data_IF_715674760613
#
_entry.id   IF_715674760613
#
_cell.length_a   1.000
_cell.length_b   1.000
_cell.length_c   1.000
_cell.angle_alpha   90.00
_cell.angle_beta   90.00
_cell.angle_gamma   90.00
#
_symmetry.space_group_name_H-M   'P 1'
#
loop_
_entity.id
_entity.type
_entity.pdbx_description
1 polymer ?
#
# COMPACT_ATOMS: atom_id res chain seq x y z
N UNK A 1 49.45 -45.28 18.33
CA UNK A 1 49.10 -47.11 18.12
C UNK A 1 47.85 -47.49 18.94
N UNK A 2 46.73 -47.75 17.94
CA UNK A 2 45.78 -48.48 18.31
C UNK A 2 45.73 -49.71 18.67
N UNK A 3 44.75 -50.13 19.86
CA UNK A 3 45.29 -51.83 19.75
C UNK A 3 43.68 -52.15 20.14
N UNK A 4 43.43 -53.49 19.55
CA UNK A 4 42.12 -54.03 20.44
C UNK A 4 41.90 -54.61 21.42
N UNK A 5 40.55 -54.76 22.09
CA UNK A 5 40.57 -55.58 23.22
C UNK A 5 39.18 -55.90 22.68
N UNK A 6 38.54 -57.16 22.52
CA UNK A 6 38.03 -58.53 22.98
C UNK A 6 37.28 -58.18 24.36
N UNK A 7 36.21 -58.22 24.36
CA UNK A 7 34.96 -57.60 25.77
C UNK A 7 33.78 -58.65 25.62
N UNK A 8 33.61 -59.90 25.81
CA UNK A 8 32.79 -60.60 25.63
C UNK A 8 32.14 -61.10 23.64
N UNK A 9 30.85 -60.46 23.36
CA UNK A 9 30.73 -60.53 21.74
C UNK A 9 31.33 -59.36 21.25
N UNK A 10 32.02 -58.51 21.78
CA UNK A 10 32.40 -57.46 21.33
C UNK A 10 33.79 -57.01 21.08
N UNK A 11 34.10 -55.72 20.37
CA UNK A 11 35.30 -55.61 20.10
C UNK A 11 35.17 -53.81 20.63
N UNK A 12 36.75 -53.22 20.94
CA UNK A 12 36.97 -52.20 22.03
C UNK A 12 38.08 -51.77 21.17
N UNK A 13 38.10 -50.18 20.67
CA UNK A 13 39.51 -49.97 20.44
C UNK A 13 40.31 -49.42 21.43
N UNK A 14 41.28 -49.18 21.86
CA UNK A 14 41.69 -48.61 22.52
C UNK A 14 43.12 -47.49 22.09
N UNK A 15 43.54 -46.10 22.10
CA UNK A 15 44.76 -45.44 21.67
C UNK A 15 44.97 -44.52 22.88
N UNK A 16 45.96 -44.20 22.54
CA UNK A 16 46.60 -42.95 23.44
C UNK A 16 46.84 -41.85 22.31
N UNK A 17 46.32 -39.81 23.07
CA UNK A 17 46.40 -38.73 22.37
C UNK A 17 46.70 -38.15 23.47
N UNK A 18 47.35 -36.91 23.54
CA UNK A 18 48.18 -36.59 24.16
C UNK A 18 48.57 -36.90 25.81
N UNK A 19 49.08 -38.03 25.97
CA UNK A 19 49.29 -38.71 26.93
C UNK A 19 48.28 -39.51 27.77
N UNK A 20 46.78 -39.34 27.26
CA UNK A 20 45.51 -39.89 27.99
C UNK A 20 45.26 -40.85 26.84
N UNK A 21 44.78 -41.93 27.77
CA UNK A 21 44.00 -43.67 26.44
C UNK A 21 43.07 -43.00 26.97
N UNK A 22 42.50 -42.80 25.89
CA UNK A 22 40.98 -42.97 25.48
C UNK A 22 40.89 -44.84 24.29
N UNK A 23 39.16 -44.49 24.80
CA UNK A 23 38.56 -45.93 24.52
C UNK A 23 37.11 -45.97 23.91
N UNK A 24 37.11 -46.77 22.85
CA UNK A 24 35.65 -46.61 22.30
C UNK A 24 34.90 -48.23 21.90
N UNK A 25 33.90 -48.16 21.33
CA UNK A 25 33.55 -49.90 21.53
C UNK A 25 32.88 -49.52 19.41
N UNK A 26 33.70 -50.60 19.15
CA UNK A 26 34.18 -50.65 17.39
C UNK A 26 32.49 -51.41 17.59
N UNK A 27 31.81 -52.58 18.30
CA UNK A 27 30.86 -53.07 18.19
C UNK A 27 31.22 -54.81 17.57
N UNK A 28 29.98 -55.75 17.72
CA UNK A 28 29.89 -56.73 17.06
C UNK A 28 30.23 -56.93 15.67
N UNK A 29 31.46 -57.02 15.52
CA UNK A 29 32.13 -56.49 13.86
C UNK A 29 33.49 -58.20 14.08
N UNK A 30 33.14 -58.11 12.68
CA UNK A 30 34.40 -59.36 12.83
C UNK A 30 35.76 -58.74 12.99
N UNK A 31 36.99 -60.17 13.40
CA UNK A 31 38.08 -59.86 14.10
C UNK A 31 38.61 -58.89 12.71
N UNK A 32 38.73 -59.34 11.60
CA UNK A 32 38.75 -58.38 10.26
C UNK A 32 38.59 -57.17 10.06
N UNK A 33 37.38 -56.82 10.34
CA UNK A 33 36.62 -55.64 10.19
C UNK A 33 37.32 -54.76 11.66
N UNK A 34 37.27 -55.18 12.50
CA UNK A 34 38.03 -54.71 14.33
C UNK A 34 39.55 -54.36 13.69
N UNK A 35 40.44 -54.74 13.30
CA UNK A 35 41.33 -54.68 12.41
C UNK A 35 41.73 -53.78 11.81
N UNK A 36 40.41 -53.36 10.75
CA UNK A 36 40.78 -52.14 9.60
C UNK A 36 40.41 -51.32 10.12
N UNK A 37 39.44 -50.85 11.48
CA UNK A 37 39.26 -49.51 12.08
C UNK A 37 40.33 -49.31 12.76
N UNK A 38 40.99 -50.84 13.21
CA UNK A 38 41.68 -50.18 14.43
C UNK A 38 43.10 -49.35 13.68
N UNK A 39 43.38 -49.96 12.20
CA UNK A 39 44.62 -49.25 11.21
C UNK A 39 44.06 -47.88 10.82
N UNK A 40 42.51 -47.63 10.47
CA UNK A 40 42.18 -46.81 10.45
C UNK A 40 42.35 -45.38 11.42
N UNK A 41 41.92 -45.56 12.86
CA UNK A 41 42.15 -44.65 13.55
C UNK A 41 43.79 -44.39 13.80
N UNK A 42 44.62 -45.23 13.68
CA UNK A 42 45.88 -44.83 13.56
C UNK A 42 46.42 -44.21 12.36
N UNK A 43 46.16 -44.73 11.28
CA UNK A 43 46.18 -43.24 10.42
C UNK A 43 45.66 -42.13 10.49
N UNK A 44 43.97 -41.60 11.14
CA UNK A 44 43.79 -40.36 11.83
C UNK A 44 45.22 -39.98 12.57
N UNK A 45 45.19 -40.27 13.64
CA UNK A 45 45.79 -40.25 14.53
C UNK A 45 47.64 -39.71 14.06
N UNK A 46 47.82 -40.50 12.88
CA UNK A 46 49.14 -40.12 12.47
C UNK A 46 49.03 -38.22 11.74
N UNK A 47 47.39 -38.43 10.75
CA UNK A 47 47.23 -36.73 10.55
C UNK A 47 46.96 -36.17 11.06
N UNK A 48 46.44 -35.99 12.37
CA UNK A 48 46.59 -35.03 12.92
C UNK A 48 47.85 -35.02 14.03
N UNK A 49 48.85 -36.01 14.16
CA UNK A 49 50.13 -35.39 14.52
C UNK A 49 50.79 -35.42 13.64
N UNK A 50 50.57 -34.86 12.35
CA UNK A 50 50.88 -33.83 11.26
C UNK A 50 50.89 -33.13 10.66
N UNK A 51 49.56 -32.63 11.37
CA UNK A 51 48.65 -31.18 11.28
C UNK A 51 47.90 -31.33 9.59
N UNK A 52 47.72 -32.36 8.98
CA UNK A 52 47.01 -32.48 7.79
C UNK A 52 45.55 -32.67 7.91
N UNK A 53 44.98 -32.93 9.01
CA UNK A 53 43.89 -32.72 9.82
C UNK A 53 43.89 -31.66 11.11
N UNK A 54 42.58 -30.92 11.00
CA UNK A 54 42.62 -30.70 12.49
C UNK A 54 41.25 -31.16 13.24
N UNK A 55 41.36 -31.23 14.50
CA UNK A 55 40.32 -31.71 15.25
C UNK A 55 39.48 -30.52 15.62
N UNK A 56 38.26 -30.69 14.79
CA UNK A 56 37.56 -29.54 15.26
C UNK A 56 36.58 -29.03 16.64
N UNK A 57 36.64 -27.83 16.96
CA UNK A 57 36.32 -27.10 18.17
C UNK A 57 35.05 -28.04 18.88
N UNK A 58 35.04 -28.09 19.84
CA UNK A 58 34.33 -29.08 21.16
C UNK A 58 34.19 -30.64 20.65
N UNK A 59 34.68 -30.91 19.76
CA UNK A 59 34.46 -32.74 19.64
C UNK A 59 35.61 -33.25 20.31
N UNK A 60 35.38 -34.35 20.58
CA UNK A 60 36.33 -35.37 21.64
C UNK A 60 37.07 -36.00 20.76
N UNK A 61 38.36 -36.00 20.77
CA UNK A 61 38.91 -37.32 19.87
C UNK A 61 38.57 -38.62 19.65
N UNK A 62 38.16 -39.37 20.58
CA UNK A 62 37.59 -40.80 20.71
C UNK A 62 36.26 -40.43 19.97
N UNK A 63 35.55 -39.62 19.79
CA UNK A 63 33.89 -39.20 18.52
C UNK A 63 34.44 -39.50 17.35
N UNK A 64 35.74 -37.81 17.44
CA UNK A 64 36.25 -38.00 16.22
C UNK A 64 36.65 -39.49 15.32
N UNK A 65 37.44 -40.09 15.59
CA UNK A 65 38.53 -41.70 15.60
C UNK A 65 37.57 -42.34 15.00
N UNK A 66 36.33 -42.72 15.84
CA UNK A 66 35.28 -43.61 16.06
C UNK A 66 34.05 -43.30 14.63
N UNK A 67 34.46 -42.05 14.48
CA UNK A 67 33.11 -41.63 12.78
C UNK A 67 34.10 -41.88 11.57
N UNK A 68 35.42 -42.07 12.12
CA UNK A 68 36.58 -41.95 10.67
C UNK A 68 36.65 -40.05 10.29
N UNK A 69 37.09 -38.97 11.20
CA UNK A 69 37.15 -38.12 10.82
C UNK A 69 35.92 -37.10 10.69
N UNK A 70 34.80 -37.77 10.53
CA UNK A 70 33.40 -37.01 10.53
C UNK A 70 32.84 -36.61 12.38
N UNK A 71 32.59 -35.59 12.53
CA UNK A 71 31.48 -34.86 13.54
C UNK A 71 30.30 -35.27 13.50
N UNK A 72 29.66 -36.18 14.18
CA UNK A 72 27.97 -35.75 14.22
C UNK A 72 27.92 -34.76 14.45
N UNK A 73 28.34 -33.71 15.31
CA UNK A 73 27.91 -32.28 15.91
C UNK A 73 28.20 -31.46 14.60
N UNK A 74 28.82 -31.69 13.40
CA UNK A 74 29.07 -30.63 12.35
C UNK A 74 27.57 -31.22 11.46
N UNK A 75 27.17 -32.46 11.57
CA UNK A 75 26.49 -33.15 11.13
C UNK A 75 25.23 -32.03 11.45
N UNK A 76 24.54 -31.89 12.62
CA UNK A 76 23.91 -31.10 13.35
C UNK A 76 23.81 -29.94 12.84
N UNK A 77 24.96 -29.17 12.85
CA UNK A 77 24.76 -27.98 12.42
C UNK A 77 24.72 -27.55 11.48
N UNK A 78 25.41 -28.56 10.11
CA UNK A 78 24.54 -28.29 8.58
C UNK A 78 22.92 -28.48 8.77
N UNK A 79 22.45 -29.22 9.19
CA UNK A 79 21.10 -29.37 9.13
C UNK A 79 20.54 -28.17 9.59
N UNK A 80 20.86 -27.02 10.27
CA UNK A 80 20.76 -25.74 10.16
C UNK A 80 20.70 -25.56 8.46
N UNK A 81 20.44 -25.75 7.90
CA UNK A 81 19.63 -25.17 6.55
C UNK A 81 19.61 -23.43 6.81
N UNK A 82 20.46 -23.03 5.96
CA UNK A 82 20.08 -21.27 6.08
C UNK A 82 19.38 -21.17 5.19
N UNK A 83 17.89 -21.36 5.15
CA UNK A 83 16.96 -21.43 4.08
C UNK A 83 17.03 -20.16 2.99
N UNK A 84 17.58 -20.09 2.50
CA UNK A 84 17.64 -18.57 1.46
C UNK A 84 16.42 -17.52 1.62
N UNK A 85 16.51 -16.94 2.56
CA UNK A 85 15.54 -16.07 2.55
C UNK A 85 15.23 -15.31 0.75
N UNK A 86 13.77 -16.23 0.85
CA UNK A 86 13.60 -15.48 -0.75
C UNK A 86 12.75 -14.04 -0.84
N UNK A 87 12.59 -13.86 -1.72
CA UNK A 87 11.67 -12.57 -2.17
C UNK A 87 9.86 -12.95 -1.43
N UNK A 88 9.86 -13.48 -1.82
CA UNK A 88 8.36 -14.10 -0.88
C UNK A 88 7.80 -14.65 0.17
N UNK A 89 9.25 -15.42 0.66
CA UNK A 89 9.14 -15.50 2.59
C UNK A 89 9.57 -14.06 3.31
N UNK A 90 10.41 -13.34 2.21
CA UNK A 90 10.60 -11.99 3.26
C UNK A 90 9.57 -11.00 3.18
N UNK A 91 8.51 -11.17 1.99
CA UNK A 91 7.52 -10.39 1.26
C UNK A 91 6.57 -10.92 2.67
N UNK A 92 6.04 -12.17 2.67
CA UNK A 92 4.96 -12.92 3.88
C UNK A 92 4.94 -12.72 5.15
N UNK A 93 6.61 -12.73 5.93
CA UNK A 93 7.04 -12.33 7.26
C UNK A 93 6.75 -10.73 7.15
N UNK A 94 6.62 -9.66 6.27
CA UNK A 94 6.96 -8.31 6.34
C UNK A 94 4.90 -8.01 6.56
N UNK A 95 4.62 -8.98 5.99
CA UNK A 95 2.98 -8.66 5.38
C UNK A 95 2.35 -8.50 6.74
N UNK A 96 2.44 -10.55 7.33
CA UNK A 96 2.39 -11.18 8.77
C UNK A 96 2.60 -9.89 10.01
N UNK A 97 3.83 -9.22 10.02
CA UNK A 97 3.75 -8.51 10.79
C UNK A 97 3.24 -7.25 11.26
N UNK A 98 3.14 -6.92 9.88
CA UNK A 98 1.96 -5.63 9.65
C UNK A 98 1.09 -5.07 9.41
N UNK A 99 0.06 -6.08 9.03
CA UNK A 99 -0.92 -6.05 8.34
C UNK A 99 -2.80 -5.79 9.94
N UNK A 100 -1.93 -6.06 10.71
CA UNK A 100 -2.40 -5.74 12.19
C UNK A 100 -2.59 -3.73 12.11
N UNK A 101 -1.57 -3.68 12.16
CA UNK A 101 -1.05 -2.64 12.12
C UNK A 101 -1.45 -1.28 11.08
N UNK A 102 -1.21 -1.70 10.14
CA UNK A 102 -1.55 -1.01 8.72
C UNK A 102 -2.87 -0.94 8.37
N UNK A 103 -3.24 0.31 7.49
CA UNK A 103 -4.78 0.34 6.43
C UNK A 103 -4.64 -0.73 5.91
N UNK A 104 -6.00 -1.54 5.41
CA UNK A 104 -6.35 -2.35 4.63
C UNK A 104 -5.88 -1.88 3.10
N UNK A 105 -6.16 -0.64 2.95
CA UNK A 105 -5.68 0.09 1.72
C UNK A 105 -4.17 0.04 1.17
N UNK A 106 -3.70 0.22 2.89
CA UNK A 106 -2.12 0.30 2.33
C UNK A 106 -1.74 -0.88 2.19
N UNK A 107 -2.02 -1.90 2.96
CA UNK A 107 -1.85 -3.67 2.50
C UNK A 107 -2.08 -3.96 0.73
N UNK A 108 -2.79 -3.61 0.77
CA UNK A 108 -3.64 -4.07 -0.70
C UNK A 108 -2.20 -3.59 -1.69
N UNK A 109 -1.79 -2.27 -1.40
CA UNK A 109 -0.56 -1.51 -1.92
C UNK A 109 0.33 -2.09 -2.00
N UNK A 110 0.90 -2.40 -0.69
CA UNK A 110 2.00 -2.90 -0.27
C UNK A 110 2.07 -4.66 -1.37
N UNK A 111 1.22 -5.64 -1.46
CA UNK A 111 0.97 -6.79 -1.75
C UNK A 111 0.65 -6.46 -3.27
N UNK A 112 0.02 -5.45 -3.98
CA UNK A 112 0.37 -5.02 -5.67
C UNK A 112 2.01 -4.67 -5.45
N UNK A 113 2.71 -3.91 -5.23
CA UNK A 113 3.84 -3.62 -5.24
C UNK A 113 4.74 -5.05 -5.00
N UNK A 114 4.52 -5.84 -4.26
CA UNK A 114 5.34 -6.96 -3.96
C UNK A 114 4.87 -8.26 -4.58
N UNK A 115 3.90 -8.23 -5.72
CA UNK A 115 3.29 -8.94 -6.64
C UNK A 115 4.33 -8.40 -7.86
N UNK A 116 4.60 -6.99 -8.43
CA UNK A 116 5.53 -6.60 -9.65
C UNK A 116 6.73 -6.61 -9.31
N UNK A 117 7.51 -6.93 -8.21
CA UNK A 117 8.98 -6.91 -7.82
C UNK A 117 8.97 -8.47 -7.98
N UNK A 118 8.27 -9.60 -7.70
CA UNK A 118 7.72 -11.18 -7.65
C UNK A 118 8.37 -11.68 -8.88
N UNK A 119 6.88 -10.79 -9.82
CA UNK A 119 6.74 -11.25 -10.84
C UNK A 119 8.47 -10.71 -11.97
N UNK A 120 8.66 -9.68 -11.70
CA UNK A 120 10.53 -9.46 -12.11
C UNK A 120 11.54 -10.38 -11.49
N UNK A 121 11.58 -10.69 -10.45
CA UNK A 121 13.08 -10.52 -9.90
C UNK A 121 12.57 -12.51 -9.72
N UNK A 122 11.55 -13.18 -9.82
CA UNK A 122 11.56 -14.19 -9.27
C UNK A 122 10.99 -14.75 -7.87
N UNK A 123 10.11 -15.50 -8.07
CA UNK A 123 9.74 -16.03 -6.57
C UNK A 123 10.91 -16.62 -5.87
N UNK A 124 11.87 -17.02 -6.05
CA UNK A 124 12.89 -18.11 -5.40
C UNK A 124 14.24 -16.69 -5.26
N UNK A 125 13.73 -15.66 -5.67
CA UNK A 125 15.54 -14.47 -5.26
C UNK A 125 15.47 -14.20 -4.25
N UNK A 126 17.33 -14.34 -3.86
CA UNK A 126 17.68 -14.25 -2.95
C UNK A 126 17.68 -13.07 -2.17
N UNK A 127 17.14 -12.49 -1.21
CA UNK A 127 16.88 -11.63 -0.74
C UNK A 127 18.07 -10.26 -0.59
N UNK A 128 18.99 -11.16 0.46
CA UNK A 128 19.82 -11.12 0.83
C UNK A 128 20.93 -10.42 -0.47
N UNK A 129 20.88 -10.97 -1.55
CA UNK A 129 21.58 -10.77 -3.19
C UNK A 129 21.34 -9.35 -3.20
N UNK A 130 20.52 -8.21 -3.59
CA UNK A 130 19.38 -7.93 -3.84
C UNK A 130 20.64 -6.69 -4.12
N UNK A 131 20.85 -6.11 -5.38
CA UNK A 131 21.91 -5.10 -5.62
C UNK A 131 21.00 -4.07 -6.14
N UNK A 132 21.74 -2.60 -6.51
CA UNK A 132 21.38 -1.67 -7.82
C UNK A 132 20.86 -1.93 -8.67
N UNK A 133 21.54 -3.44 -9.26
CA UNK A 133 21.63 -3.49 -10.74
C UNK A 133 20.33 -3.78 -11.13
N UNK A 134 19.98 -4.96 -10.18
CA UNK A 134 18.88 -5.71 -9.85
C UNK A 134 17.16 -4.99 -9.91
N UNK A 135 17.35 -3.74 -9.19
CA UNK A 135 16.33 -2.59 -8.62
C UNK A 135 16.74 -1.29 -10.38
N UNK A 136 17.84 -1.03 -10.49
CA UNK A 136 17.68 -0.51 -12.07
C UNK A 136 17.12 -0.93 -13.00
N UNK A 137 16.93 -2.39 -13.22
CA UNK A 137 16.73 -3.72 -13.87
C UNK A 137 15.03 -3.60 -14.22
N UNK A 138 14.82 -3.53 -12.83
CA UNK A 138 13.62 -3.49 -12.34
C UNK A 138 12.42 -2.16 -13.04
N UNK A 139 13.01 -0.86 -12.28
CA UNK A 139 12.43 -0.26 -13.10
C UNK A 139 12.94 0.46 -14.36
N UNK A 140 13.42 -0.31 -15.26
CA UNK A 140 13.52 0.15 -16.86
C UNK A 140 12.64 -0.90 -17.20
N UNK A 141 12.25 -2.39 -16.82
CA UNK A 141 11.40 -2.71 -17.08
C UNK A 141 9.38 -2.57 -17.02
N UNK A 142 9.70 -1.61 -16.01
CA UNK A 142 8.49 -1.28 -15.53
C UNK A 142 8.10 0.05 -15.99
N UNK A 143 8.95 0.80 -16.28
CA UNK A 143 8.67 2.03 -17.47
C UNK A 143 8.30 1.82 -18.85
N UNK A 144 8.52 0.75 -19.13
CA UNK A 144 8.51 -0.26 -20.64
C UNK A 144 6.80 -0.97 -20.28
N UNK A 145 6.00 -0.99 -19.21
CA UNK A 145 4.86 -1.49 -18.85
C UNK A 145 3.79 -0.33 -19.12
N UNK A 146 2.67 -1.53 -19.51
CA UNK A 146 1.31 -0.79 -19.71
C UNK A 146 0.72 -0.30 -18.50
N UNK A 147 -0.12 0.45 -17.99
CA UNK A 147 -0.31 0.86 -16.68
C UNK A 147 -2.25 0.17 -17.30
N UNK A 148 -3.33 0.13 -16.43
CA UNK A 148 -4.49 0.30 -16.66
C UNK A 148 -5.16 0.93 -17.77
N UNK A 149 -4.49 2.28 -18.13
CA UNK A 149 -5.08 2.99 -19.49
C UNK A 149 -4.49 2.40 -20.73
N UNK A 150 -3.54 2.00 -20.76
CA UNK A 150 -3.02 0.91 -21.99
C UNK A 150 -1.48 2.08 -21.62
N UNK A 151 -1.16 2.78 -21.40
CA UNK A 151 -0.25 4.08 -21.26
C UNK A 151 1.03 3.38 -19.97
N UNK A 152 2.09 3.48 -21.14
CA UNK A 152 3.52 3.79 -20.14
C UNK A 152 3.25 4.36 -18.51
N UNK A 153 3.61 3.61 -17.66
CA UNK A 153 3.67 3.49 -16.10
C UNK A 153 4.31 5.08 -15.59
N UNK A 154 3.89 6.17 -14.98
CA UNK A 154 4.51 7.15 -14.17
C UNK A 154 5.88 6.61 -13.55
N UNK A 155 7.08 7.65 -13.83
CA UNK A 155 7.66 7.26 -12.65
C UNK A 155 7.69 7.45 -11.42
N UNK A 156 6.25 8.14 -10.69
CA UNK A 156 6.09 8.49 -10.08
C UNK A 156 5.52 6.95 -8.94
N UNK A 157 4.67 6.14 -9.78
CA UNK A 157 4.16 4.72 -9.44
C UNK A 157 5.27 4.26 -9.06
N UNK A 158 6.30 4.06 -9.81
CA UNK A 158 7.39 3.26 -10.19
C UNK A 158 8.19 3.30 -8.64
N UNK A 159 8.51 4.54 -8.33
CA UNK A 159 9.29 4.96 -7.22
C UNK A 159 8.53 4.53 -6.27
N UNK A 160 6.77 4.41 -5.95
CA UNK A 160 5.99 3.98 -4.53
C UNK A 160 6.73 2.65 -4.86
N UNK A 161 6.67 1.70 -5.22
CA UNK A 161 7.35 0.60 -5.74
C UNK A 161 8.52 0.35 -4.20
N UNK A 162 9.14 1.03 -5.57
CA UNK A 162 10.67 1.29 -4.53
C UNK A 162 10.34 1.28 -3.25
N UNK A 163 9.74 2.73 -3.12
CA UNK A 163 9.18 3.14 -1.46
C UNK A 163 8.82 2.03 -1.05
N UNK A 164 8.09 0.85 -1.31
CA UNK A 164 7.36 0.18 -0.16
C UNK A 164 8.55 -1.44 0.25
N UNK A 165 9.04 -1.59 -0.86
CA UNK A 165 10.79 -2.55 -0.88
C UNK A 165 11.60 -1.76 0.33
N UNK A 166 12.01 -0.61 0.16
CA UNK A 166 12.71 0.05 0.73
C UNK A 166 12.33 0.10 2.78
N UNK A 167 11.17 0.10 2.37
CA UNK A 167 10.24 0.10 3.88
C UNK A 167 10.53 -1.04 4.42
N UNK A 168 9.83 -2.44 3.78
CA UNK A 168 10.55 -3.47 4.42
C UNK A 168 11.40 -3.76 4.46
N UNK A 169 12.67 -3.18 3.80
CA UNK A 169 13.78 -3.37 3.87
C UNK A 169 14.59 -3.28 5.10
N UNK A 170 14.37 -2.62 5.07
CA UNK A 170 14.56 -1.05 6.68
C UNK A 170 13.90 -1.54 7.66
N UNK A 171 13.23 -2.62 7.97
CA UNK A 171 12.52 -3.43 8.46
C UNK A 171 12.97 -4.72 9.01
N UNK A 172 13.04 -5.51 7.90
CA UNK A 172 14.33 -6.69 7.83
C UNK A 172 15.37 -6.53 8.09
N UNK A 173 16.23 -4.96 8.25
CA UNK A 173 17.33 -5.12 8.62
C UNK A 173 17.52 -4.75 10.45
N UNK A 174 16.29 -4.01 10.63
CA UNK A 174 15.81 -4.08 12.21
C UNK A 174 15.70 -5.61 12.60
N UNK A 175 15.30 -6.46 12.08
CA UNK A 175 14.52 -8.15 12.42
C UNK A 175 16.05 -8.91 12.16
N UNK A 176 17.07 -8.31 11.33
CA UNK A 176 18.28 -9.40 11.06
C UNK A 176 17.79 -10.36 9.86
N UNK A 177 16.74 -9.98 9.58
CA UNK A 177 16.84 -10.50 8.09
C UNK A 177 17.40 -10.46 6.77
N UNK A 178 17.94 -9.01 6.93
CA UNK A 178 19.05 -8.70 5.55
C UNK A 178 19.56 -7.58 6.66
N UNK A 179 20.70 -7.47 5.78
CA UNK A 179 22.01 -6.57 6.35
C UNK A 179 22.40 -5.31 5.67
N UNK A 180 22.85 -4.47 5.66
CA UNK A 180 23.21 -2.88 5.27
C UNK A 180 21.84 -2.43 4.92
N UNK A 181 22.39 -1.05 4.42
CA UNK A 181 21.65 0.05 3.64
C UNK A 181 20.86 -0.72 2.80
N UNK A 182 19.48 0.09 2.02
CA UNK A 182 18.97 -0.55 1.01
C UNK A 182 19.64 0.06 -0.22
N UNK A 183 19.97 -0.77 -1.50
CA UNK A 183 20.70 -0.50 -2.36
C UNK A 183 19.89 0.70 -3.37
N UNK A 184 19.98 1.62 -2.59
CA UNK A 184 19.01 2.75 -3.45
C UNK A 184 19.86 4.14 -4.24
N UNK A 185 21.12 3.91 -3.98
CA UNK A 185 22.12 5.16 -3.96
C UNK A 185 22.02 5.09 -6.04
N UNK A 186 22.16 5.75 -6.41
CA UNK A 186 22.29 5.33 -8.10
C UNK A 186 20.67 5.36 -8.84
N UNK A 187 19.65 4.95 -8.69
CA UNK A 187 18.87 5.15 -8.87
C UNK A 187 18.10 6.00 -9.71
N UNK A 188 17.69 5.90 -11.28
CA UNK A 188 17.37 6.74 -11.96
C UNK A 188 16.18 6.02 -12.50
N UNK A 189 15.67 7.23 -12.64
CA UNK A 189 13.92 7.51 -12.74
C UNK A 189 13.33 8.11 -13.95
N UNK A 190 12.55 7.76 -15.01
CA UNK A 190 12.51 8.72 -16.21
C UNK A 190 11.78 10.17 -15.26
N UNK A 191 12.32 11.29 -16.64
CA UNK A 191 11.71 12.50 -16.16
C UNK A 191 10.04 12.72 -15.75
N UNK A 192 9.55 13.77 -14.76
CA UNK A 192 7.75 13.47 -14.73
C UNK A 192 7.80 14.98 -14.55
N UNK A 193 6.76 15.18 -15.78
CA UNK A 193 6.52 16.54 -16.21
C UNK A 193 5.83 17.06 -14.77
N UNK A 194 6.11 18.52 -14.38
CA UNK A 194 5.44 19.20 -13.05
C UNK A 194 3.82 18.92 -13.57
N UNK A 195 3.01 19.00 -12.91
CA UNK A 195 1.42 18.91 -12.70
C UNK A 195 1.15 20.34 -13.46
N UNK A 196 0.27 20.98 -14.20
CA UNK A 196 -0.35 21.71 -14.71
C UNK A 196 -1.12 22.37 -13.80
N UNK A 197 -1.25 23.93 -12.99
CA UNK A 197 -1.96 24.54 -11.88
C UNK A 197 -3.44 24.72 -12.04
N UNK A 198 -3.87 25.21 -11.24
CA UNK A 198 -5.70 24.83 -11.52
C UNK A 198 -6.03 26.04 -12.14
N UNK A 199 -7.15 25.75 -12.85
CA UNK A 199 -7.11 26.44 -13.91
C UNK A 199 -8.84 26.49 -14.12
N UNK A 200 -9.44 27.82 -15.00
CA UNK A 200 -10.76 28.03 -14.40
C UNK A 200 -11.49 27.23 -16.21
N UNK A 201 -11.99 27.10 -16.32
CA UNK A 201 -13.21 26.29 -18.02
C UNK A 201 -12.78 27.14 -19.12
N UNK A 202 -12.67 28.42 -18.95
CA UNK A 202 -12.58 29.17 -20.19
C UNK A 202 -11.05 29.21 -20.70
N UNK A 203 -10.03 28.99 -19.64
CA UNK A 203 -8.47 29.22 -19.80
C UNK A 203 -8.68 27.55 -20.26
N UNK A 204 -8.62 26.29 -19.67
CA UNK A 204 -9.07 25.20 -20.55
C UNK A 204 -9.40 24.82 -21.85
N UNK A 205 -10.30 25.24 -22.31
CA UNK A 205 -10.92 25.49 -23.30
C UNK A 205 -10.17 26.11 -24.13
N UNK A 206 -9.61 27.20 -23.67
CA UNK A 206 -8.48 28.10 -25.15
C UNK A 206 -7.17 27.58 -24.90
N UNK A 207 -6.59 26.28 -24.09
CA UNK A 207 -5.67 25.69 -24.45
C UNK A 207 -5.94 23.98 -25.03
N UNK A 208 -6.90 23.45 -24.35
CA UNK A 208 -7.23 22.48 -25.11
C UNK A 208 -7.23 22.50 -27.09
N UNK A 209 -7.07 23.97 -27.86
CA UNK A 209 -7.33 24.26 -29.24
C UNK A 209 -5.85 23.65 -29.87
N UNK A 210 -5.99 22.58 -30.43
CA UNK A 210 -4.57 21.55 -30.66
C UNK A 210 -4.24 20.71 -30.21
N UNK A 211 -4.60 20.14 -28.94
CA UNK A 211 -3.98 19.64 -27.88
C UNK A 211 -4.09 18.58 -28.11
N UNK A 212 -3.83 16.95 -27.46
CA UNK A 212 -3.72 15.72 -27.82
C UNK A 212 -4.68 15.19 -26.64
N UNK A 213 -5.52 14.32 -27.36
CA UNK A 213 -6.33 13.96 -25.87
C UNK A 213 -5.88 13.32 -24.71
N UNK A 214 -4.61 13.15 -24.79
CA UNK A 214 -3.67 13.20 -23.34
C UNK A 214 -3.55 14.83 -22.78
N UNK A 215 -3.41 15.79 -23.51
CA UNK A 215 -3.19 16.64 -22.97
C UNK A 215 -4.76 17.11 -22.29
N UNK A 216 -5.39 17.03 -23.35
CA UNK A 216 -6.69 17.81 -23.02
C UNK A 216 -7.61 16.63 -21.91
N UNK A 217 -6.89 15.91 -21.72
CA UNK A 217 -7.40 14.74 -19.99
C UNK A 217 -6.43 15.73 -19.28
N UNK A 218 -4.76 15.93 -18.71
CA UNK A 218 -4.50 16.36 -17.93
C UNK A 218 -4.70 17.88 -18.03
N UNK A 219 -5.57 19.05 -19.02
CA UNK A 219 -5.67 20.32 -18.55
C UNK A 219 -7.03 19.90 -17.77
N UNK A 220 -8.08 19.03 -18.03
CA UNK A 220 -9.39 19.03 -17.05
C UNK A 220 -9.00 18.09 -16.12
N UNK A 221 -7.65 17.39 -15.77
CA UNK A 221 -7.59 17.25 -14.49
C UNK A 221 -7.12 18.40 -13.19
N UNK A 222 -6.78 19.67 -14.02
CA UNK A 222 -6.57 20.75 -13.17
C UNK A 222 -7.72 21.91 -13.42
N UNK A 223 -9.01 21.35 -13.63
CA UNK A 223 -10.04 22.23 -13.60
C UNK A 223 -10.21 22.78 -12.30
N UNK A 224 -10.69 23.76 -11.83
CA UNK A 224 -11.65 24.09 -10.69
C UNK A 224 -12.48 24.86 -10.85
N UNK A 225 -13.76 24.75 -10.42
CA UNK A 225 -14.96 25.72 -10.41
C UNK A 225 -15.16 26.76 -9.86
N UNK A 226 -15.17 27.66 -10.45
CA UNK A 226 -15.23 29.40 -9.58
C UNK A 226 -16.82 29.23 -9.23
N UNK A 227 -16.88 30.36 -8.28
CA UNK A 227 -18.16 30.55 -7.57
C UNK A 227 -19.78 30.43 -8.54
N UNK A 228 -20.23 31.09 -9.37
CA UNK A 228 -20.63 30.60 -9.85
C UNK A 228 -20.94 29.53 -10.78
N UNK A 229 -20.24 28.82 -11.17
CA UNK A 229 -20.19 27.08 -11.52
C UNK A 229 -20.19 26.63 -10.95
N UNK A 230 -19.59 26.42 -9.06
CA UNK A 230 -20.28 25.93 -7.86
C UNK A 230 -21.25 25.40 -7.66
N UNK A 231 -22.42 27.34 -8.08
CA UNK A 231 -23.30 27.33 -7.68
C UNK A 231 -24.42 26.76 -8.99
N UNK A 232 -24.38 26.65 -10.16
CA UNK A 232 -24.91 26.08 -11.40
C UNK A 232 -24.80 24.97 -10.89
N UNK A 233 -23.77 24.05 -10.59
CA UNK A 233 -23.59 22.47 -10.81
C UNK A 233 -24.26 22.22 -9.99
N UNK A 234 -24.58 22.77 -8.13
CA UNK A 234 -25.73 22.39 -6.89
C UNK A 234 -26.72 22.54 -7.67
N UNK A 235 -27.20 23.36 -8.15
CA UNK A 235 -28.87 23.26 -8.91
C UNK A 235 -28.80 22.37 -9.80
N UNK A 236 -27.70 21.85 -10.67
CA UNK A 236 -27.80 21.12 -11.59
C UNK A 236 -27.97 19.67 -10.96
N UNK A 237 -26.94 19.19 -9.93
CA UNK A 237 -27.06 17.97 -9.16
C UNK A 237 -28.58 18.06 -8.37
N UNK A 238 -29.24 19.19 -7.52
CA UNK A 238 -30.58 19.18 -6.84
C UNK A 238 -31.43 18.64 -8.04
N UNK A 239 -31.61 19.00 -9.17
CA UNK A 239 -32.76 18.15 -10.47
C UNK A 239 -32.36 16.77 -10.55
N UNK A 240 -31.10 16.84 -10.85
CA UNK A 240 -30.60 15.81 -11.72
C UNK A 240 -30.27 14.24 -10.43
N UNK A 241 -30.03 14.99 -9.63
CA UNK A 241 -29.81 13.80 -8.63
C UNK A 241 -30.64 12.78 -7.96
N UNK A 242 -30.57 11.66 -8.73
CA UNK A 242 -31.69 10.21 -8.26
C UNK A 242 -31.95 9.52 -6.72
N UNK A 243 -31.22 10.26 -5.90
CA UNK A 243 -31.03 9.55 -4.32
C UNK A 243 -30.63 10.59 -3.47
N UNK A 244 -31.63 10.83 -2.68
CA UNK A 244 -31.81 11.93 -1.79
C UNK A 244 -30.45 12.29 -1.33
N UNK A 245 -29.55 11.49 -0.72
CA UNK A 245 -28.33 12.05 -0.01
C UNK A 245 -27.21 12.77 -0.99
N UNK A 246 -27.68 12.44 -2.42
CA UNK A 246 -26.61 13.02 -3.15
C UNK A 246 -26.03 14.58 -3.20
N UNK A 247 -27.47 15.22 -3.62
CA UNK A 247 -27.41 17.25 -3.23
C UNK A 247 -26.41 17.42 -2.26
N UNK A 248 -27.12 17.13 -1.03
CA UNK A 248 -26.07 17.44 0.30
C UNK A 248 -25.07 17.07 0.38
N UNK A 249 -24.52 15.97 0.08
CA UNK A 249 -23.04 15.45 0.07
C UNK A 249 -22.03 16.12 -0.71
N UNK A 250 -23.09 17.06 -2.08
CA UNK A 250 -22.22 17.38 -3.21
C UNK A 250 -22.07 19.16 -2.41
N UNK A 251 -23.30 19.42 -2.15
CA UNK A 251 -23.00 20.62 -1.03
C UNK A 251 -21.87 20.55 0.12
N UNK A 252 -21.79 19.54 0.62
CA UNK A 252 -21.08 19.35 2.16
C UNK A 252 -19.86 19.63 1.47
N UNK A 253 -19.55 19.08 0.49
CA UNK A 253 -17.95 18.58 -1.05
C UNK A 253 -17.49 20.07 -1.05
N UNK A 254 -18.26 20.95 -1.46
CA UNK A 254 -18.07 22.21 -2.04
C UNK A 254 -18.03 23.54 -0.86
N UNK A 255 -18.61 23.05 -0.25
CA UNK A 255 -18.48 24.25 1.32
C UNK A 255 -17.97 23.95 2.07
N UNK A 256 -16.92 22.80 2.13
CA UNK A 256 -16.12 22.41 3.08
C UNK A 256 -14.60 21.99 2.87
N UNK A 257 -14.39 21.74 1.32
CA UNK A 257 -13.73 21.30 1.03
C UNK A 257 -13.06 19.66 1.75
N UNK A 258 -13.91 18.96 2.09
CA UNK A 258 -13.84 17.68 2.31
C UNK A 258 -13.47 16.39 1.41
N UNK A 259 -12.41 15.66 1.91
CA UNK A 259 -12.25 14.66 0.49
C UNK A 259 -13.06 13.21 1.09
N UNK A 260 -13.58 12.76 0.11
CA UNK A 260 -14.44 11.75 -0.55
C UNK A 260 -14.56 10.79 1.01
N UNK A 261 -13.52 10.29 1.61
CA UNK A 261 -13.51 9.37 2.74
C UNK A 261 -13.80 9.99 4.19
N UNK A 262 -13.46 11.47 4.24
CA UNK A 262 -14.06 12.41 4.95
C UNK A 262 -16.10 12.76 4.65
N UNK A 263 -16.24 12.69 4.21
CA UNK A 263 -17.70 12.89 3.37
C UNK A 263 -18.23 11.38 3.93
N UNK A 264 -17.60 10.27 3.48
CA UNK A 264 -17.95 8.66 4.02
C UNK A 264 -18.45 8.56 5.22
N UNK A 265 -17.63 9.71 6.37
CA UNK A 265 -17.43 8.96 7.88
C UNK A 265 -17.81 10.40 8.56
N UNK A 266 -18.02 11.35 8.10
CA UNK A 266 -19.26 12.50 9.04
C UNK A 266 -19.84 12.04 9.72
N UNK A 267 -20.79 12.05 10.55
CA UNK A 267 -21.05 11.59 11.55
C UNK A 267 -22.28 12.69 11.62
N UNK A 268 -23.48 12.83 12.29
CA UNK A 268 -24.64 13.49 12.49
C UNK A 268 -24.06 14.40 14.02
N UNK A 269 -23.42 13.56 14.67
CA UNK A 269 -22.80 14.15 15.86
C UNK A 269 -21.54 15.26 15.81
N UNK A 270 -21.05 14.95 14.42
CA UNK A 270 -20.39 16.05 14.05
C UNK A 270 -20.56 17.46 13.60
N UNK A 271 -22.19 17.71 12.96
CA UNK A 271 -22.47 19.23 13.34
C UNK A 271 -22.73 20.09 14.45
N UNK A 272 -22.29 20.98 14.51
CA UNK A 272 -22.72 22.32 15.81
C UNK A 272 -23.61 22.74 14.84
N UNK A 273 -24.97 22.61 15.06
CA UNK A 273 -25.55 23.93 14.18
C UNK A 273 -25.52 25.06 15.30
N UNK A 274 -25.29 25.21 16.46
CA UNK A 274 -25.51 26.44 17.39
C UNK A 274 -24.08 26.98 17.12
N UNK A 275 -22.88 26.43 17.21
CA UNK A 275 -21.36 26.94 17.41
C UNK A 275 -21.04 27.02 15.60
N UNK A 276 -22.38 27.13 15.06
CA UNK A 276 -22.25 26.88 13.57
C UNK A 276 -20.73 26.23 12.86
N UNK A 277 -20.77 25.32 12.85
CA UNK A 277 -19.25 24.54 12.69
C UNK A 277 -19.79 22.46 12.22
N UNK A 278 -18.62 22.31 11.77
CA UNK A 278 -18.84 20.85 11.26
C UNK A 278 -17.30 20.22 11.66
N UNK A 279 -16.94 19.37 12.25
CA UNK A 279 -16.33 18.28 12.86
C UNK A 279 -15.45 17.18 11.50
N UNK A 280 -14.34 17.46 11.41
CA UNK A 280 -13.56 16.83 10.40
C UNK A 280 -13.02 15.65 10.88
N UNK A 281 -13.10 14.42 10.93
CA UNK A 281 -12.45 13.45 10.92
C UNK A 281 -11.37 12.87 10.09
N UNK A 282 -10.05 12.89 10.72
CA UNK A 282 -9.06 13.03 9.45
C UNK A 282 -8.18 11.49 10.00
N UNK A 283 -7.54 11.12 8.43
CA UNK A 283 -6.83 10.02 9.00
C UNK A 283 -5.40 9.93 8.66
N UNK A 284 -5.12 11.38 8.11
CA UNK A 284 -3.89 11.13 6.96
C UNK A 284 -2.67 12.29 7.59
N UNK A 285 -3.93 12.94 8.26
CA UNK A 285 -2.73 14.20 8.36
C UNK A 285 -1.26 14.09 9.75
N UNK A 286 -1.29 12.75 10.66
CA UNK A 286 -0.75 12.70 11.52
C UNK A 286 -0.83 10.87 11.04
N UNK A 287 0.72 11.16 11.30
CA UNK A 287 1.20 9.29 11.31
C UNK A 287 0.70 8.47 12.46
N UNK A 288 0.00 7.58 12.60
CA UNK A 288 -0.38 7.00 14.01
C UNK A 288 -1.51 7.81 15.04
N UNK A 289 -2.02 8.47 14.30
CA UNK A 289 -2.87 9.51 15.25
C UNK A 289 -4.05 9.89 14.02
N UNK A 290 -5.33 9.52 14.99
CA UNK A 290 -6.65 10.05 14.27
C UNK A 290 -6.93 11.80 14.37
N UNK A 291 -7.10 12.43 13.99
CA UNK A 291 -6.82 13.91 14.13
C UNK A 291 -8.58 14.61 13.92
N UNK A 292 -8.55 15.54 14.11
CA UNK A 292 -9.73 16.33 13.81
C UNK A 292 -9.23 17.83 13.17
N UNK A 293 -10.02 18.37 12.36
CA UNK A 293 -10.70 19.55 11.88
C UNK A 293 -11.83 20.59 12.20
N UNK A 294 -11.96 21.71 12.31
CA UNK A 294 -13.66 22.61 12.68
C UNK A 294 -13.50 23.32 11.65
N UNK A 295 -15.01 22.99 11.07
CA UNK A 295 -14.64 23.97 9.16
C UNK A 295 -15.92 24.68 9.55
N UNK A 296 -16.23 26.20 9.25
CA UNK A 296 -16.95 26.92 9.91
C UNK A 296 -18.29 26.68 8.70
N UNK A 297 -19.41 26.84 9.43
CA UNK A 297 -20.71 26.49 8.38
C UNK A 297 -21.63 27.51 8.07
N UNK A 298 -21.82 27.57 6.86
CA UNK A 298 -22.52 28.97 6.03
C UNK A 298 -24.00 28.98 6.54
N UNK A 299 -24.66 29.25 6.97
CA UNK A 299 -25.93 29.47 6.62
C UNK A 299 -26.97 28.70 5.70
N UNK A 300 -26.58 28.70 4.47
CA UNK A 300 -26.67 27.76 3.08
C UNK A 300 -26.58 26.24 3.52
N UNK A 301 -25.02 25.88 4.38
CA UNK A 301 -24.88 24.64 4.42
C UNK A 301 -25.68 24.33 5.77
N UNK A 302 -26.10 25.01 6.01
CA UNK A 302 -26.79 24.56 7.90
C UNK A 302 -28.25 24.24 7.14
N UNK A 303 -29.09 25.31 6.31
CA UNK A 303 -30.40 24.74 6.04
C UNK A 303 -30.01 23.46 5.04
N UNK A 304 -29.05 23.26 4.07
CA UNK A 304 -29.06 21.95 3.32
C UNK A 304 -29.31 21.27 3.85
N UNK A 305 -28.00 20.88 5.60
CA UNK A 305 -28.52 19.88 6.07
C UNK A 305 -29.89 19.78 7.18
N UNK A 306 -30.50 20.84 7.47
CA UNK A 306 -31.76 20.77 8.19
C UNK A 306 -32.30 19.80 7.19
N UNK A 307 -32.69 20.26 6.01
CA UNK A 307 -33.54 19.84 5.05
C UNK A 307 -33.34 18.31 4.83
N UNK A 308 -31.81 18.15 4.49
CA UNK A 308 -31.66 16.49 4.68
C UNK A 308 -31.55 15.97 5.60
N UNK A 309 -31.36 16.23 7.11
CA UNK A 309 -31.85 15.54 8.40
C UNK A 309 -33.40 15.36 8.50
N UNK A 310 -34.30 16.25 8.27
CA UNK A 310 -35.47 15.69 8.17
C UNK A 310 -36.24 14.64 7.66
N UNK A 311 -35.70 14.44 6.13
CA UNK A 311 -35.79 13.27 5.52
C UNK A 311 -34.46 12.10 5.70
N UNK A 312 -33.50 12.38 6.40
CA UNK A 312 -32.95 10.88 7.04
C UNK A 312 -32.96 9.57 7.38
N UNK A 313 -32.77 9.02 6.53
CA UNK A 313 -32.76 7.41 6.47
C UNK A 313 -32.57 6.86 8.51
N UNK A 314 -32.14 7.49 9.30
CA UNK A 314 -31.39 7.28 10.47
C UNK A 314 -30.15 6.96 10.04
N UNK A 315 -29.60 6.17 11.49
CA UNK A 315 -28.52 5.63 11.86
C UNK A 315 -27.00 7.45 12.20
N UNK A 316 -26.16 6.54 12.63
CA UNK A 316 -25.27 8.04 13.03
C UNK A 316 -24.18 8.48 11.42
N UNK A 317 -24.53 8.47 10.56
CA UNK A 317 -23.71 9.03 9.55
C UNK A 317 -24.49 9.79 9.04
N UNK A 318 -24.09 10.90 8.53
CA UNK A 318 -24.83 11.83 8.47
C UNK A 318 -24.93 11.55 6.68
N UNK A 319 -24.35 11.04 6.01
CA UNK A 319 -24.77 10.35 4.64
C UNK A 319 -24.55 9.30 4.47
N UNK A 320 -25.90 8.50 4.57
CA UNK A 320 -26.20 7.30 4.42
C UNK A 320 -27.41 6.98 3.56
N UNK A 321 -27.23 5.69 3.36
CA UNK A 321 -28.74 5.37 2.25
C UNK A 321 -29.61 3.94 3.16
N UNK A 322 -30.80 4.05 3.33
CA UNK A 322 -32.04 3.39 3.79
C UNK A 322 -32.84 2.60 2.64
N UNK A 323 -32.62 3.04 0.99
CA UNK A 323 -33.05 3.00 0.70
C UNK A 323 -32.33 1.71 -0.48
N UNK A 324 -33.42 0.58 -0.89
CA UNK A 324 -32.90 -1.01 -1.81
C UNK A 324 -32.71 -0.10 -3.28
N UNK A 325 -31.24 -0.26 -3.43
CA UNK A 325 -30.53 0.21 -4.89
C UNK A 325 -30.73 -0.90 -5.59
N UNK A 326 -31.38 -0.70 -6.96
CA UNK A 326 -31.07 -2.17 -7.73
C UNK A 326 -29.69 -1.34 -8.70
N UNK A 327 -29.58 -2.80 -8.75
CA UNK A 327 -28.16 -3.63 -9.49
C UNK A 327 -26.75 -3.25 -8.31
N UNK A 328 -27.08 -2.69 -7.29
CA UNK A 328 -26.35 -2.37 -6.03
C UNK A 328 -25.75 -3.42 -5.51
N UNK A 329 -24.52 -3.81 -5.34
CA UNK A 329 -23.64 -5.23 -4.67
C UNK A 329 -24.41 -5.50 -3.49
N UNK A 330 -24.29 -4.15 -2.75
CA UNK A 330 -25.00 -4.35 -1.28
C UNK A 330 -26.42 -3.86 -0.63
N UNK A 331 -26.85 -3.57 -1.64
CA UNK A 331 -28.26 -3.01 -1.33
C UNK A 331 -29.27 -3.06 -2.43
N UNK A 332 -29.56 -4.07 -3.34
CA UNK A 332 -30.70 -4.41 -4.45
C UNK A 332 -31.04 -5.83 -3.43
N UNK A 333 -32.41 -5.66 -3.75
CA UNK A 333 -33.13 -6.82 -2.75
C UNK A 333 -32.84 -8.62 -3.51
N UNK A 334 -31.01 -8.76 -4.12
CA UNK A 334 -31.01 -9.83 -3.89
C UNK A 334 -29.57 -10.34 -4.08
N UNK A 335 -29.02 -10.67 -3.74
CA UNK A 335 -27.46 -11.16 -3.20
C UNK A 335 -26.28 -12.56 -4.13
N UNK A 336 -25.49 -12.55 -3.91
CA UNK A 336 -24.81 -13.77 -4.77
C UNK A 336 -24.32 -13.54 -6.32
N UNK A 337 -24.90 -12.44 -7.20
CA UNK A 337 -24.43 -12.06 -8.06
C UNK A 337 -22.88 -12.25 -8.57
N UNK A 338 -22.60 -12.99 -8.97
CA UNK A 338 -20.92 -13.36 -9.65
C UNK A 338 -20.34 -12.38 -10.56
N UNK A 339 -19.19 -11.67 -10.70
CA UNK A 339 -18.71 -10.82 -11.75
C UNK A 339 -18.42 -12.02 -12.51
N UNK A 340 -18.23 -10.98 -13.82
CA UNK A 340 -18.11 -11.53 -15.56
C UNK A 340 -17.54 -12.78 -15.82
N UNK A 341 -16.06 -12.44 -15.18
CA UNK A 341 -15.20 -13.57 -14.56
C UNK A 341 -16.05 -15.12 -14.27
N UNK A 342 -16.70 -15.09 -13.24
CA UNK A 342 -17.57 -16.31 -12.70
C UNK A 342 -18.79 -16.71 -12.69
N UNK A 343 -19.30 -15.54 -13.48
CA UNK A 343 -21.07 -15.96 -14.35
C UNK A 343 -21.03 -17.10 -15.30
N UNK A 344 -21.85 -17.93 -15.02
CA UNK A 344 -22.70 -18.63 -15.78
C UNK A 344 -23.37 -18.35 -17.35
N UNK A 345 -22.83 -18.46 -18.63
CA UNK A 345 -23.04 -17.78 -19.61
C UNK A 345 -25.05 -18.16 -19.80
N UNK A 346 -25.75 -19.26 -19.04
CA UNK A 346 -26.83 -19.18 -18.68
C UNK A 346 -27.68 -18.75 -17.79
N UNK A 347 -28.98 -18.24 -18.11
CA UNK A 347 -29.72 -17.01 -16.84
C UNK A 347 -30.09 -18.33 -15.73
N UNK A 348 -30.09 -19.71 -16.01
CA UNK A 348 -30.79 -20.79 -14.98
C UNK A 348 -29.26 -20.87 -13.59
N UNK A 349 -28.09 -20.99 -14.32
CA UNK A 349 -26.88 -20.98 -13.53
C UNK A 349 -26.28 -19.78 -13.03
N UNK A 350 -26.70 -18.34 -13.87
CA UNK A 350 -26.88 -16.84 -13.38
C UNK A 350 -27.61 -16.67 -11.73
N UNK A 351 -28.70 -17.65 -12.19
CA UNK A 351 -29.66 -17.21 -10.91
C UNK A 351 -29.42 -18.41 -9.71
N UNK A 352 -28.95 -19.06 -10.02
CA UNK A 352 -28.44 -20.36 -8.71
C UNK A 352 -27.76 -20.23 -7.89
N UNK A 353 -26.74 -19.04 -8.12
CA UNK A 353 -25.97 -18.66 -6.52
C UNK A 353 -26.76 -17.04 -6.23
N UNK A 354 -27.96 -16.59 -6.76
CA UNK A 354 -28.42 -15.39 -6.38
C UNK A 354 -30.10 -15.72 -5.25
N UNK A 355 -29.68 -15.32 -4.06
CA UNK A 355 -30.52 -15.10 -3.16
C UNK A 355 -31.81 -13.64 -2.54
N UNK A 356 -32.36 -14.04 -2.14
CA UNK A 356 -33.19 -12.40 -1.93
C UNK A 356 -32.68 -12.38 -0.63
N UNK A 357 -32.64 -10.77 -0.38
CA UNK A 357 -31.93 -10.27 0.81
C UNK A 357 -33.16 -9.90 1.60
N UNK A 358 -32.97 -10.18 2.84
CA UNK A 358 -34.04 -8.78 3.83
C UNK A 358 -33.50 -7.49 3.61
N UNK A 359 -34.60 -6.61 3.65
CA UNK A 359 -34.77 -5.28 3.06
C UNK A 359 -33.37 -4.41 3.66
N UNK A 360 -32.42 -4.09 2.91
CA UNK A 360 -31.24 -3.61 4.03
C UNK A 360 -31.48 -1.87 4.76
N UNK A 361 -31.24 -2.77 5.86
CA UNK A 361 -31.46 -1.29 6.43
C UNK A 361 -30.42 -0.15 6.63
N UNK A 362 -30.52 0.64 7.43
CA UNK A 362 -29.54 1.77 7.29
C UNK A 362 -27.74 1.17 6.93
N UNK A 363 -27.09 1.91 5.85
CA UNK A 363 -25.92 1.62 6.30
C UNK A 363 -24.96 2.81 5.31
N UNK A 364 -23.95 2.84 5.79
CA UNK A 364 -22.84 3.89 5.35
C UNK A 364 -22.96 3.71 3.99
N UNK A 365 -22.48 5.03 3.18
CA UNK A 365 -22.32 5.48 1.50
C UNK A 365 -20.93 4.73 1.71
N UNK A 366 -20.75 4.03 0.28
CA UNK A 366 -19.35 3.28 -0.11
C UNK A 366 -19.05 4.23 -1.21
N UNK A 367 -17.72 3.93 -1.02
CA UNK A 367 -16.84 5.12 -1.96
C UNK A 367 -17.22 4.75 -3.52
N UNK A 368 -17.56 3.86 -3.89
CA UNK A 368 -18.18 3.61 -5.21
C UNK A 368 -19.77 3.79 -5.63
N UNK A 369 -20.28 3.52 -4.25
CA UNK A 369 -21.82 4.51 -4.51
C UNK A 369 -22.07 6.06 -5.03
N UNK A 370 -21.02 6.35 -4.01
CA UNK A 370 -20.86 7.91 -4.32
C UNK A 370 -19.98 8.24 -5.02
N UNK A 371 -18.95 7.75 -5.88
CA UNK A 371 -18.89 7.88 -7.19
C UNK A 371 -19.84 7.54 -8.65
N UNK A 372 -20.08 6.67 -8.91
CA UNK A 372 -21.38 5.74 -9.26
C UNK A 372 -22.46 7.30 -9.60
N UNK A 373 -23.38 7.65 -8.52
CA UNK A 373 -24.39 8.40 -8.33
C UNK A 373 -23.97 9.59 -8.81
N UNK A 374 -22.71 10.69 -8.19
CA UNK A 374 -21.96 11.38 -8.43
C UNK A 374 -22.23 11.81 -10.09
N UNK A 375 -21.36 10.52 -10.58
CA UNK A 375 -21.39 10.27 -12.29
C UNK A 375 -22.42 10.08 -13.18
N UNK A 376 -23.48 9.35 -12.74
CA UNK A 376 -25.07 9.73 -13.11
C UNK A 376 -25.89 10.95 -13.01
N UNK A 377 -25.52 11.78 -12.18
CA UNK A 377 -26.42 12.86 -11.89
C UNK A 377 -25.26 13.86 -12.79
N UNK A 378 -24.33 14.19 -12.91
CA UNK A 378 -23.42 14.65 -14.25
C UNK A 378 -23.47 14.10 -15.40
N UNK A 379 -23.81 13.17 -16.49
CA UNK A 379 -24.01 12.42 -17.59
C UNK A 379 -24.46 13.31 -18.32
N UNK A 380 -24.13 13.74 -19.67
CA UNK A 380 -25.39 14.32 -20.97
C UNK A 380 -25.01 15.30 -20.34
N UNK A 381 -24.53 16.17 -19.01
CA UNK A 381 -24.49 18.23 -18.82
C UNK A 381 -22.68 18.22 -19.40
N UNK A 382 -22.59 19.38 -19.13
CA UNK A 382 -21.72 19.76 -19.42
C UNK A 382 -20.54 20.10 -17.98
N UNK A 383 -21.00 19.54 -16.97
CA UNK A 383 -20.39 19.29 -16.01
C UNK A 383 -19.88 17.46 -15.89
N UNK A 384 -20.27 17.02 -16.85
CA UNK A 384 -19.56 15.46 -17.43
C UNK A 384 -17.73 15.05 -17.21
N UNK A 385 -17.33 16.43 -17.67
CA UNK A 385 -15.85 16.62 -17.50
C UNK A 385 -15.54 16.36 -15.87
N UNK A 386 -15.77 16.38 -15.42
CA UNK A 386 -15.75 16.35 -13.57
C UNK A 386 -15.47 14.81 -13.03
N UNK A 387 -14.00 14.36 -12.74
CA UNK A 387 -13.60 13.16 -12.86
C UNK A 387 -14.44 12.61 -11.72
N UNK A 388 -14.21 13.19 -10.38
CA UNK A 388 -14.74 12.96 -9.01
C UNK A 388 -14.76 13.94 -8.03
N UNK A 389 -15.22 13.68 -7.06
CA UNK A 389 -15.48 14.32 -5.90
C UNK A 389 -13.92 15.22 -5.14
N UNK A 390 -12.91 14.66 -6.13
CA UNK A 390 -11.97 15.84 -5.38
C UNK A 390 -11.87 17.71 -6.27
N UNK A 391 -11.96 17.54 -7.29
CA UNK A 391 -12.79 18.84 -7.55
C UNK A 391 -13.53 19.68 -6.99
N UNK A 392 -14.18 19.66 -5.70
CA UNK A 392 -15.03 20.18 -4.91
C UNK A 392 -13.88 20.85 -4.04
N UNK A 393 -12.97 20.28 -3.51
CA UNK A 393 -11.67 20.70 -2.68
C UNK A 393 -11.14 21.39 -3.59
N UNK A 394 -10.59 21.15 -4.57
CA UNK A 394 -9.89 22.41 -5.55
C UNK A 394 -10.82 23.36 -5.88
N UNK A 395 -12.00 23.40 -5.97
CA UNK A 395 -13.15 24.85 -5.79
C UNK A 395 -12.67 25.22 -4.97
N UNK A 396 -12.62 24.82 -3.68
CA UNK A 396 -12.70 25.26 -1.98
C UNK A 396 -11.97 26.01 -2.22
N UNK A 397 -10.18 25.27 -2.11
CA UNK A 397 -9.25 25.99 -2.10
C UNK A 397 -8.82 27.29 -2.92
N UNK A 398 -9.23 27.10 -4.27
CA UNK A 398 -9.27 27.89 -5.33
C UNK A 398 -9.56 29.22 -4.92
N UNK A 399 -11.03 29.08 -4.70
CA UNK A 399 -12.02 29.88 -4.44
C UNK A 399 -11.72 30.78 -3.35
N UNK A 400 -11.46 30.42 -2.34
CA UNK A 400 -10.48 30.65 -1.15
C UNK A 400 -9.27 31.93 -1.22
N UNK A 401 -8.22 31.31 -2.25
CA UNK A 401 -7.34 31.75 -2.76
C UNK A 401 -7.89 32.93 -3.39
N UNK A 402 -9.11 32.92 -4.70
CA UNK A 402 -8.83 34.00 -5.40
C UNK A 402 -9.35 35.41 -4.94
N UNK A 403 -10.23 34.71 -3.59
CA UNK A 403 -11.13 36.23 -1.98
C UNK A 403 -9.89 36.60 -1.83
N UNK A 404 -8.26 35.92 -1.18
CA UNK A 404 -7.95 36.67 -0.82
C UNK A 404 -7.15 36.02 1.11
N UNK A 405 -8.70 35.21 0.94
CA UNK A 405 -8.54 34.54 2.52
C UNK A 405 -6.85 34.10 2.79
N UNK A 406 -7.07 34.31 4.08
CA UNK A 406 -5.37 33.89 4.25
C UNK A 406 -5.30 32.48 4.44
N UNK A 407 -4.08 31.69 3.65
CA UNK A 407 -3.91 30.88 3.23
C UNK A 407 -3.49 29.96 4.50
N UNK A 408 -3.58 30.49 6.14
CA UNK A 408 -3.62 29.76 7.11
C UNK A 408 -4.83 29.02 7.75
N UNK A 409 -5.92 30.23 7.23
CA UNK A 409 -7.53 29.75 7.30
C UNK A 409 -7.47 28.54 6.61
N UNK A 410 -7.41 28.68 5.06
CA UNK A 410 -7.27 27.39 4.21
C UNK A 410 -6.61 26.44 4.83
N UNK A 411 -5.47 26.55 5.26
CA UNK A 411 -4.65 24.87 5.37
C UNK A 411 -5.20 24.70 6.59
N UNK A 412 -5.98 25.13 7.66
CA UNK A 412 -6.60 25.11 8.88
C UNK A 412 -8.00 23.97 8.25
N UNK A 413 -8.72 24.51 7.61
CA UNK A 413 -9.56 24.39 7.19
C UNK A 413 -9.95 22.78 6.36
N UNK A 414 -8.89 22.86 5.45
CA UNK A 414 -8.42 21.69 3.98
C UNK A 414 -7.24 20.66 4.87
N UNK A 415 -6.62 20.95 6.04
CA UNK A 415 -5.67 19.81 6.53
C UNK A 415 -4.52 19.73 5.67
N UNK A 416 -4.17 21.07 4.92
CA UNK A 416 -3.20 21.01 4.54
C UNK A 416 -1.64 21.39 5.21
N UNK A 417 -0.55 20.15 4.93
CA UNK A 417 0.70 20.38 6.08
C UNK A 417 1.96 20.56 5.09
N UNK A 418 2.05 20.29 4.01
CA UNK A 418 3.13 20.84 3.38
C UNK A 418 3.21 21.89 2.54
N UNK A 419 4.13 22.54 1.97
CA UNK A 419 4.26 23.68 0.62
C UNK A 419 3.65 23.39 -0.39
N UNK A 420 3.82 22.00 -1.39
CA UNK A 420 3.90 21.60 -2.49
C UNK A 420 2.04 21.50 -2.22
N UNK A 421 1.27 21.19 -1.18
CA UNK A 421 -0.09 21.51 -1.50
C UNK A 421 -0.28 23.05 -1.37
N UNK A 422 0.26 23.75 -1.03
CA UNK A 422 -0.36 25.24 -0.90
C UNK A 422 0.01 25.74 -1.92
N UNK A 423 1.52 25.99 -2.97
CA UNK A 423 1.87 26.55 -3.74
C UNK A 423 0.92 26.06 -5.03
N UNK A 424 0.21 24.87 -5.22
CA UNK A 424 -1.14 24.64 -6.37
C UNK A 424 -2.12 25.56 -6.14
N UNK A 425 -2.43 26.53 -5.10
CA UNK A 425 -3.22 27.57 -5.50
C UNK A 425 -3.11 28.82 -5.41
N UNK A 426 -1.75 29.55 -5.64
CA UNK A 426 -1.09 30.34 -4.99
C UNK A 426 -0.97 31.26 -5.85
N UNK A 427 -1.07 30.97 -7.16
CA UNK A 427 -1.04 31.66 -8.90
C UNK A 427 -2.14 32.06 -8.82
N UNK A 428 -3.29 31.63 -7.47
CA UNK A 428 -5.05 32.11 -8.10
C UNK A 428 -5.05 33.14 -6.98
N UNK A 429 -4.16 34.31 -6.62
CA UNK A 429 -4.15 35.28 -6.23
C UNK A 429 -3.70 36.49 -7.47
N UNK A 430 -4.39 36.30 -8.37
CA UNK A 430 -4.14 37.23 -9.49
C UNK A 430 -4.44 38.58 -9.45
N UNK A 431 -5.63 39.29 -8.87
CA UNK A 431 -5.90 40.40 -7.76
C UNK A 431 -4.71 41.28 -7.75
N UNK A 432 -4.13 40.43 -7.02
CA UNK A 432 -2.60 40.62 -6.13
C UNK A 432 -1.35 40.98 -6.83
N UNK A 433 -1.47 40.01 -7.86
CA UNK A 433 -0.03 39.82 -8.61
C UNK A 433 -0.51 41.06 -9.90
N UNK A 434 -2.11 40.99 -10.33
CA UNK A 434 -1.96 42.30 -11.20
C UNK A 434 -1.83 43.85 -11.12
N UNK A 435 -2.08 43.84 -9.78
CA UNK A 435 -2.44 45.07 -8.97
C UNK A 435 -0.76 45.43 -8.74
N UNK A 436 0.15 44.49 -8.62
CA UNK A 436 1.05 44.64 -8.07
C UNK A 436 2.47 44.82 -9.31
N UNK A 437 2.21 44.27 -10.43
CA UNK A 437 2.88 44.47 -11.54
C UNK A 437 2.37 45.67 -11.79
N UNK A 438 0.79 45.87 -11.92
CA UNK A 438 0.55 47.09 -12.52
C UNK A 438 1.12 48.09 -11.98
N UNK A 439 1.22 48.36 -10.43
CA UNK A 439 2.06 49.15 -9.64
C UNK A 439 3.40 49.54 -9.88
N UNK A 440 3.78 48.73 -10.20
CA UNK A 440 5.39 48.62 -10.29
C UNK A 440 5.50 49.24 -12.21
N UNK A 441 5.11 48.67 -12.80
CA UNK A 441 5.19 48.57 -14.49
C UNK A 441 4.14 49.73 -15.21
N UNK A 442 2.70 50.11 -14.70
CA UNK A 442 1.85 50.29 -15.36
C UNK A 442 1.40 52.23 -14.30
#
# INVERSE_FOLDING_TARGET
MASLQQKGNGWYCQFIYHGKRHTFAVGRVSEAEAKAKSAQVDYLLLRLKQRLIELPPGVGIAEFVQNDGRSLAITSAVEGETKVLTLVAFRDRYLDTHRPSLEPRTVEGIELHFKHLVASLGERFPIRELKLANLQGYIDARAKAKGLSGRRLSPATIRKEIISLRTAWNWGAKMGLVAGRFPNDGLRFGKVDEKPPFMTREEIERRIVGATDYQKKELWDALFLTLPEVTELLGHVREAATLPWVYPMVCFAAHTGARRSELLRVAIADIDFEGKAILINEKKRTRGKRTTRRVPMSAFMANVLKEWLAVHPGGPFLFCNGIVVERSKKRSRTTGHKSQVARSSTVKGRLESVSDRESPGFSPITKDEAHDHLRRSLRGSRWEVIKGWHIARHSFASNCAAKGIDQRLIDRWLGHTTDEMRRRYQHLIPNQEQQAIGAVFG
#
